data_IF_474342242089
#
_entry.id   IF_474342242089
#
_cell.length_a   1.000
_cell.length_b   1.000
_cell.length_c   1.000
_cell.angle_alpha   90.00
_cell.angle_beta   90.00
_cell.angle_gamma   90.00
#
_symmetry.space_group_name_H-M   'P 1'
#
loop_
_entity.id
_entity.type
_entity.pdbx_description
1 polymer ?
#
# COMPACT_ATOMS: atom_id res chain seq x y z
N UNK A 1 -6.69 -30.16 6.45
CA UNK A 1 -7.46 -28.82 6.72
C UNK A 1 -6.72 -27.52 6.54
N UNK A 2 -5.72 -27.13 7.38
CA UNK A 2 -5.31 -25.65 6.75
C UNK A 2 -4.04 -25.80 5.79
N UNK A 3 -3.33 -27.16 6.01
CA UNK A 3 -2.35 -27.27 4.94
C UNK A 3 -2.48 -28.05 3.85
N UNK A 4 -3.84 -28.35 3.10
CA UNK A 4 -4.26 -28.52 1.74
C UNK A 4 -4.94 -27.32 1.06
N UNK A 5 -5.56 -26.25 2.21
CA UNK A 5 -5.99 -25.12 1.77
C UNK A 5 -5.21 -24.01 1.46
N UNK A 6 -3.57 -24.26 2.16
CA UNK A 6 -2.49 -23.24 1.74
C UNK A 6 -1.98 -24.07 0.31
N UNK A 7 -2.19 -25.06 0.06
CA UNK A 7 -1.76 -26.01 -1.23
C UNK A 7 -2.67 -25.57 -2.28
N UNK A 8 -3.89 -25.56 -2.14
CA UNK A 8 -5.18 -24.90 -3.44
C UNK A 8 -4.88 -23.18 -3.57
N UNK A 9 -5.02 -22.15 -1.99
CA UNK A 9 -4.52 -20.97 -2.49
C UNK A 9 -3.37 -20.35 -2.89
N UNK A 10 -2.27 -21.46 -3.14
CA UNK A 10 -1.33 -20.64 -4.21
C UNK A 10 -1.48 -20.81 -5.39
N UNK A 11 -2.53 -21.64 -5.98
CA UNK A 11 -2.38 -21.64 -7.28
C UNK A 11 -3.78 -20.88 -7.54
N UNK A 12 -4.16 -19.92 -6.74
CA UNK A 12 -5.36 -18.80 -6.81
C UNK A 12 -4.89 -17.75 -6.86
N UNK A 13 -3.59 -17.60 -6.25
CA UNK A 13 -2.56 -16.03 -6.17
C UNK A 13 -1.84 -15.60 -7.26
N UNK A 14 -2.20 -14.53 -7.98
CA UNK A 14 -1.31 -13.95 -8.80
C UNK A 14 -1.07 -12.64 -8.73
N UNK A 15 0.59 -12.64 -7.70
CA UNK A 15 1.17 -11.76 -7.43
C UNK A 15 1.25 -11.12 -8.46
N UNK A 16 0.69 -9.23 -8.59
CA UNK A 16 1.11 -8.15 -9.46
C UNK A 16 1.20 -6.90 -8.54
N UNK A 17 2.84 -6.73 -8.88
CA UNK A 17 2.68 -4.87 -8.31
C UNK A 17 3.24 -3.80 -9.71
N UNK A 18 3.06 -2.71 -9.10
CA UNK A 18 3.81 -1.89 -9.81
C UNK A 18 4.39 -0.68 -9.34
N UNK A 19 5.08 -0.07 -9.39
CA UNK A 19 5.55 1.12 -8.63
C UNK A 19 6.21 2.66 -9.50
N UNK A 20 6.50 3.46 -9.11
CA UNK A 20 6.76 4.68 -9.59
C UNK A 20 7.56 5.46 -8.84
N UNK A 21 8.87 6.29 -8.88
CA UNK A 21 9.40 6.68 -8.12
C UNK A 21 9.39 8.21 -8.64
N UNK A 22 9.10 9.11 -8.01
CA UNK A 22 9.48 10.33 -7.96
C UNK A 22 10.00 11.28 -7.26
N UNK A 23 10.52 13.02 -8.18
CA UNK A 23 10.66 13.80 -6.96
C UNK A 23 9.40 14.39 -6.36
N UNK A 24 9.98 14.72 -4.68
CA UNK A 24 9.36 15.42 -4.06
C UNK A 24 9.41 17.07 -4.54
N UNK A 25 8.68 17.90 -4.93
CA UNK A 25 8.86 19.39 -5.55
C UNK A 25 9.25 19.84 -3.90
N UNK A 26 8.02 20.39 -3.10
CA UNK A 26 7.66 20.97 -2.41
C UNK A 26 6.57 20.12 -1.23
N UNK A 27 7.09 20.42 0.08
CA UNK A 27 6.30 20.35 1.62
C UNK A 27 5.89 21.69 1.77
N UNK A 28 4.25 22.09 1.72
CA UNK A 28 4.17 23.55 2.12
C UNK A 28 2.60 23.37 3.11
N UNK A 29 3.09 23.00 4.69
CA UNK A 29 2.00 23.04 5.36
C UNK A 29 1.49 21.74 5.40
N UNK A 30 0.55 21.23 5.03
CA UNK A 30 -0.31 19.59 4.91
C UNK A 30 -0.27 19.62 3.71
N UNK A 31 0.10 20.38 2.77
CA UNK A 31 -0.20 19.69 0.89
C UNK A 31 1.78 18.95 0.86
N UNK A 32 1.82 18.53 0.09
CA UNK A 32 2.55 17.71 -0.63
C UNK A 32 2.79 17.79 -2.06
N UNK A 33 3.53 18.29 -2.66
CA UNK A 33 3.51 18.72 -4.14
C UNK A 33 4.30 17.88 -4.32
N UNK A 34 4.36 17.19 -5.78
CA UNK A 34 5.11 16.00 -6.91
C UNK A 34 4.98 16.31 -7.59
N UNK A 35 6.40 15.76 -8.29
CA UNK A 35 6.48 15.40 -9.70
C UNK A 35 5.04 14.58 -10.50
N UNK A 36 4.64 15.60 -11.69
CA UNK A 36 3.86 15.21 -12.42
C UNK A 36 2.27 16.17 -12.13
N UNK A 37 2.41 16.63 -11.35
CA UNK A 37 1.57 17.57 -10.77
C UNK A 37 0.52 16.74 -9.97
N UNK A 38 1.33 16.15 -9.13
CA UNK A 38 0.48 14.94 -7.95
C UNK A 38 0.71 15.64 -6.78
N UNK A 39 -0.26 15.72 -6.17
CA UNK A 39 -0.58 16.77 -5.19
C UNK A 39 -0.85 15.79 -4.05
N UNK A 40 -0.93 15.63 -2.65
CA UNK A 40 -1.33 15.05 -1.29
C UNK A 40 -1.61 16.02 -0.51
N UNK A 41 -2.74 15.88 0.25
CA UNK A 41 -3.04 16.68 1.49
C UNK A 41 -2.88 15.71 2.96
N UNK A 42 -2.50 16.52 4.05
CA UNK A 42 -2.05 15.72 5.17
C UNK A 42 -1.38 16.05 6.25
N UNK A 43 -1.50 16.31 7.42
CA UNK A 43 -0.11 16.64 8.26
C UNK A 43 0.77 15.44 8.42
N UNK A 44 0.19 14.19 8.72
CA UNK A 44 0.88 12.89 9.36
C UNK A 44 1.64 12.96 7.96
N UNK A 45 1.10 12.64 6.45
CA UNK A 45 2.23 12.11 5.77
C UNK A 45 3.25 13.34 4.96
N UNK A 46 2.80 14.65 5.52
CA UNK A 46 3.37 16.12 5.10
C UNK A 46 4.62 15.54 5.94
N UNK A 47 4.42 15.61 7.45
CA UNK A 47 5.42 15.27 7.90
C UNK A 47 6.69 14.49 7.91
N UNK A 48 6.30 13.41 7.21
CA UNK A 48 7.24 12.17 6.73
C UNK A 48 8.05 12.53 5.49
N UNK A 49 7.20 13.24 4.29
CA UNK A 49 7.83 13.66 3.49
C UNK A 49 8.56 14.57 2.84
N UNK A 50 8.19 15.96 4.02
CA UNK A 50 8.79 16.95 3.97
C UNK A 50 10.59 16.39 4.53
N UNK A 51 10.84 15.27 5.30
CA UNK A 51 12.05 14.90 5.18
C UNK A 51 12.92 13.43 4.24
N UNK A 52 12.26 13.79 3.17
CA UNK A 52 12.19 12.93 1.83
C UNK A 52 12.85 13.95 0.81
N UNK A 53 13.45 13.02 -0.12
CA UNK A 53 13.62 13.71 -1.67
C UNK A 53 12.80 13.16 -3.05
N UNK A 54 12.44 11.92 -2.48
CA UNK A 54 11.74 11.25 -3.51
C UNK A 54 10.56 10.57 -2.53
N UNK A 55 10.07 10.24 -3.50
CA UNK A 55 8.74 9.50 -2.95
C UNK A 55 7.99 7.87 -4.26
N UNK A 56 8.28 7.06 -3.35
CA UNK A 56 7.87 5.52 -3.98
C UNK A 56 6.46 5.72 -3.97
N UNK A 57 5.51 5.77 -5.32
CA UNK A 57 4.04 5.44 -5.79
C UNK A 57 4.04 3.79 -5.93
N UNK A 58 3.17 3.14 -5.19
CA UNK A 58 2.76 2.08 -5.95
C UNK A 58 1.22 0.82 -5.43
N UNK A 59 0.97 0.02 -6.31
CA UNK A 59 0.06 -0.55 -5.89
C UNK A 59 0.47 -2.21 -6.30
N UNK A 60 -0.36 -3.16 -5.51
CA UNK A 60 0.04 -4.32 -4.89
C UNK A 60 -1.10 -5.09 -5.50
N UNK A 61 -1.47 -6.34 -5.86
CA UNK A 61 -2.39 -7.10 -6.04
C UNK A 61 -1.98 -8.38 -5.98
N UNK A 62 -2.65 -9.75 -5.31
CA UNK A 62 -2.58 -11.20 -5.63
C UNK A 62 -3.85 -11.63 -6.46
N UNK A 63 -4.37 -10.35 -7.37
CA UNK A 63 -5.42 -10.86 -8.37
C UNK A 63 -6.42 -11.28 -7.74
N UNK A 64 -7.95 -11.60 -8.32
CA UNK A 64 -8.92 -11.69 -8.17
C UNK A 64 -9.45 -13.45 -7.70
N UNK A 65 -8.87 -14.58 -8.12
CA UNK A 65 -9.26 -15.84 -8.31
C UNK A 65 -9.47 -16.29 -6.53
N UNK A 66 -8.45 -15.78 -5.49
CA UNK A 66 -8.68 -16.23 -4.29
C UNK A 66 -9.85 -15.43 -3.61
N UNK A 67 -10.19 -14.50 -3.88
CA UNK A 67 -11.33 -13.55 -3.37
C UNK A 67 -12.74 -14.36 -4.48
N UNK A 68 -12.54 -14.70 -5.78
CA UNK A 68 -13.88 -14.72 -6.10
C UNK A 68 -13.20 -17.07 -5.45
N UNK A 69 -13.15 -17.51 -5.29
CA UNK A 69 -13.51 -18.39 -4.84
C UNK A 69 -13.64 -18.40 -2.33
N UNK A 70 -13.36 -17.33 -2.12
CA UNK A 70 -14.03 -17.12 -0.74
C UNK A 70 -15.12 -17.21 -1.09
N UNK A 71 -15.71 -16.16 -1.97
CA UNK A 71 -17.28 -15.65 -2.09
C UNK A 71 -17.80 -16.64 -2.32
N UNK A 72 -17.53 -17.71 -3.30
CA UNK A 72 -18.21 -18.95 -3.55
C UNK A 72 -18.54 -19.83 -2.87
N UNK A 73 -17.36 -20.19 -1.56
CA UNK A 73 -17.40 -20.99 -0.68
C UNK A 73 -18.19 -20.51 0.34
N UNK A 74 -18.47 -18.79 0.42
CA UNK A 74 -19.26 -18.64 1.49
C UNK A 74 -20.98 -18.86 0.90
N UNK A 75 -21.13 -18.64 -0.31
CA UNK A 75 -22.45 -18.95 -0.94
C UNK A 75 -22.73 -20.24 -0.52
N UNK A 76 -21.91 -21.05 -0.67
CA UNK A 76 -22.25 -22.30 -0.93
C UNK A 76 -22.53 -22.81 1.02
N UNK A 77 -22.50 -21.96 1.73
CA UNK A 77 -22.29 -22.17 3.04
C UNK A 77 -21.16 -22.73 4.13
N UNK A 78 -20.46 -23.04 3.11
CA UNK A 78 -18.70 -22.94 3.93
C UNK A 78 -18.11 -22.08 4.57
N UNK A 79 -18.78 -21.07 5.23
CA UNK A 79 -18.45 -20.08 5.94
C UNK A 79 -16.83 -19.98 6.51
N UNK A 80 -16.60 -21.65 6.91
CA UNK A 80 -15.03 -21.39 7.91
C UNK A 80 -14.26 -21.00 6.99
N UNK A 81 -14.05 -22.20 5.82
CA UNK A 81 -13.33 -22.45 4.20
C UNK A 81 -13.70 -20.90 3.84
N UNK A 82 -14.09 -20.06 3.42
CA UNK A 82 -14.35 -18.18 3.22
C UNK A 82 -13.46 -18.06 3.78
N UNK A 83 -13.65 -17.79 5.10
CA UNK A 83 -12.96 -16.90 6.11
C UNK A 83 -11.29 -17.13 6.12
N UNK A 84 -11.11 -18.46 6.25
CA UNK A 84 -9.87 -18.94 5.93
C UNK A 84 -9.23 -18.41 5.13
N UNK A 85 -9.59 -19.26 4.03
CA UNK A 85 -9.35 -18.17 2.20
C UNK A 85 -8.91 -16.95 2.68
N UNK A 86 -10.14 -15.79 3.19
CA UNK A 86 -9.92 -14.80 2.72
C UNK A 86 -8.91 -14.02 3.39
N UNK A 87 -8.83 -14.69 5.05
CA UNK A 87 -7.34 -14.31 5.68
C UNK A 87 -6.20 -14.66 5.27
N UNK A 88 -5.72 -16.06 4.33
CA UNK A 88 -4.84 -16.16 3.73
C UNK A 88 -4.79 -15.08 2.48
N UNK A 89 -5.62 -14.82 1.97
CA UNK A 89 -5.66 -13.59 1.30
C UNK A 89 -4.63 -11.98 1.49
N UNK A 90 -5.57 -11.88 2.75
CA UNK A 90 -4.94 -10.59 3.47
C UNK A 90 -3.55 -10.88 3.82
N UNK A 91 -3.06 -12.24 4.34
CA UNK A 91 -1.49 -11.92 4.79
C UNK A 91 -1.11 -11.92 3.36
N UNK A 92 -1.08 -12.65 2.14
CA UNK A 92 -0.44 -12.54 1.00
C UNK A 92 -0.15 -11.46 0.58
N UNK A 93 -1.58 -10.54 0.14
CA UNK A 93 -1.07 -9.07 -0.31
C UNK A 93 0.04 -8.42 0.73
N UNK A 94 -0.12 -8.67 1.63
CA UNK A 94 0.72 -7.71 2.57
C UNK A 94 2.49 -8.51 2.65
N UNK A 95 2.29 -9.65 2.55
CA UNK A 95 3.94 -10.27 2.54
C UNK A 95 4.15 -9.52 0.70
N UNK A 96 3.51 -9.58 -0.30
CA UNK A 96 3.53 -9.13 -1.55
C UNK A 96 4.30 -7.52 -1.06
N UNK A 97 3.34 -6.78 -0.86
CA UNK A 97 3.94 -5.63 -0.36
C UNK A 97 5.54 -4.96 0.60
N UNK A 98 5.47 -5.68 0.72
CA UNK A 98 6.66 -6.29 1.88
C UNK A 98 7.59 -6.48 1.10
N UNK A 99 7.53 -7.67 0.24
CA UNK A 99 8.37 -7.54 -1.39
C UNK A 99 8.50 -6.41 -2.04
N UNK A 100 7.62 -5.88 -2.08
CA UNK A 100 7.74 -4.24 -3.00
C UNK A 100 8.74 -4.08 -2.43
N UNK A 101 8.55 -3.40 -0.87
CA UNK A 101 9.23 -2.54 -0.20
C UNK A 101 10.83 -2.61 0.02
N UNK A 102 11.11 -4.31 -0.34
CA UNK A 102 12.39 -5.00 -0.03
C UNK A 102 12.93 -4.14 -0.98
N UNK A 103 12.28 -4.29 -2.42
CA UNK A 103 13.29 -4.05 -4.04
C UNK A 103 13.60 -2.31 -3.41
N UNK A 104 12.90 -1.61 -3.35
CA UNK A 104 12.65 -0.10 -3.08
C UNK A 104 13.74 0.14 -1.88
N UNK A 105 14.02 -0.57 -1.08
CA UNK A 105 14.76 -0.34 0.09
C UNK A 105 16.51 -0.95 -0.42
N UNK A 106 15.95 -1.83 -1.27
CA UNK A 106 17.59 -1.97 -2.30
C UNK A 106 17.67 -1.11 -3.13
N UNK A 107 17.12 -0.54 -3.94
CA UNK A 107 17.44 0.65 -4.88
C UNK A 107 17.54 1.63 -4.18
N UNK A 108 17.26 2.15 -3.11
CA UNK A 108 17.34 3.33 -2.40
C UNK A 108 19.16 3.45 -1.99
N UNK A 109 19.43 1.71 -1.28
CA UNK A 109 20.10 1.61 -0.72
C UNK A 109 21.67 1.26 -2.00
N UNK A 110 21.22 1.17 -2.99
CA UNK A 110 22.69 1.22 -4.24
C UNK A 110 23.23 2.95 -4.26
N UNK A 111 21.85 4.02 -4.31
CA UNK A 111 22.07 5.54 -4.16
C UNK A 111 22.71 6.30 -2.52
N UNK A 112 22.99 5.07 -1.54
CA UNK A 112 23.12 5.56 -0.48
C UNK A 112 21.78 6.84 0.41
N UNK A 113 20.65 6.29 0.02
CA UNK A 113 19.58 6.55 0.44
C UNK A 113 19.06 5.67 1.76
N UNK A 114 18.11 5.97 2.16
CA UNK A 114 17.22 5.39 3.30
C UNK A 114 15.75 5.13 2.82
N UNK A 115 14.77 4.54 2.87
CA UNK A 115 13.48 4.45 2.60
C UNK A 115 12.62 4.40 3.92
N UNK A 116 11.71 5.27 3.84
CA UNK A 116 10.80 4.98 4.76
C UNK A 116 10.11 4.08 5.54
N UNK A 117 8.76 4.33 6.39
CA UNK A 117 8.01 2.85 6.33
C UNK A 117 6.43 3.41 5.34
N UNK A 118 5.88 2.04 4.93
CA UNK A 118 5.02 2.24 3.92
C UNK A 118 3.69 2.93 4.85
N UNK A 119 3.27 3.54 3.68
CA UNK A 119 2.15 4.50 4.33
C UNK A 119 0.94 4.61 3.01
N UNK A 120 -0.74 4.58 3.71
CA UNK A 120 -1.40 4.23 2.27
C UNK A 120 -2.94 5.21 3.15
N UNK A 121 -3.06 5.94 1.53
CA UNK A 121 -4.52 6.47 1.77
C UNK A 121 -5.46 6.24 2.90
N UNK A 122 -6.29 6.41 3.61
CA UNK A 122 -7.43 6.02 4.42
C UNK A 122 -6.38 5.62 6.14
N UNK A 123 -5.13 5.97 6.22
CA UNK A 123 -4.70 5.79 7.45
C UNK A 123 -4.37 7.04 8.12
N UNK A 124 -4.67 7.22 9.31
CA UNK A 124 -4.69 8.13 10.17
C UNK A 124 -5.47 9.48 9.88
N UNK A 125 -4.64 11.02 9.31
CA UNK A 125 -5.95 12.08 8.63
C UNK A 125 -5.52 11.78 7.34
N UNK A 126 -5.03 10.89 6.70
CA UNK A 126 -5.09 10.60 4.79
C UNK A 126 -6.15 10.43 4.61
N UNK A 127 -7.03 11.14 3.92
CA UNK A 127 -8.02 10.74 3.16
C UNK A 127 -8.16 9.90 2.42
N UNK A 128 -8.71 8.74 1.97
CA UNK A 128 -9.16 7.88 1.31
C UNK A 128 -9.31 7.93 -0.13
N UNK A 129 -10.06 9.25 -0.97
CA UNK A 129 -10.02 9.73 -1.57
C UNK A 129 -9.04 9.89 -2.79
N UNK A 130 -7.53 10.16 -1.81
CA UNK A 130 -6.54 10.97 -2.54
C UNK A 130 -5.90 9.20 -2.86
N UNK A 131 -6.50 8.21 -2.71
CA UNK A 131 -5.67 6.95 -3.70
C UNK A 131 -5.64 7.29 -5.21
N UNK A 132 -6.98 8.00 -5.85
CA UNK A 132 -7.21 8.49 -7.13
C UNK A 132 -5.32 9.11 -7.50
N UNK A 133 -5.19 9.76 -6.94
CA UNK A 133 -3.73 10.38 -7.01
C UNK A 133 -2.55 9.42 -7.11
N UNK A 134 -2.70 8.25 -6.13
CA UNK A 134 -1.75 7.27 -6.03
C UNK A 134 -1.81 6.56 -7.40
N UNK A 135 -3.07 6.60 -8.25
CA UNK A 135 -3.45 5.72 -9.33
C UNK A 135 -3.33 6.55 -10.45
N UNK A 136 -3.75 7.92 -10.42
CA UNK A 136 -3.09 8.85 -11.31
C UNK A 136 -1.38 8.98 -11.64
N UNK A 137 -0.78 9.51 -10.39
CA UNK A 137 0.68 9.01 -10.70
C UNK A 137 1.90 8.12 -11.48
N UNK A 138 0.95 6.71 -11.12
CA UNK A 138 1.22 5.41 -11.99
C UNK A 138 0.66 5.44 -13.57
N UNK A 139 0.21 6.63 -13.78
CA UNK A 139 0.35 6.93 -15.60
C UNK A 139 -0.73 5.68 -16.00
N UNK A 140 -1.92 5.06 -14.99
CA UNK A 140 -2.83 4.48 -15.58
C UNK A 140 -2.43 2.77 -15.40
N UNK A 141 -0.59 2.50 -15.58
CA UNK A 141 -0.65 1.24 -15.33
C UNK A 141 -1.41 1.43 -13.42
N UNK A 142 -2.28 0.07 -13.82
CA UNK A 142 -2.66 -0.13 -12.19
C UNK A 142 -2.88 -1.43 -11.84
N UNK A 143 -2.18 -2.24 -12.75
CA UNK A 143 -1.76 -3.83 -12.69
C UNK A 143 -3.39 -4.60 -12.94
N UNK A 144 -4.21 -4.08 -13.46
CA UNK A 144 -5.95 -4.36 -13.40
C UNK A 144 -6.23 -4.26 -11.98
N UNK A 145 -6.71 -3.26 -11.37
CA UNK A 145 -6.66 -2.97 -9.99
C UNK A 145 -7.29 -1.78 -10.24
N UNK A 146 -8.93 -1.32 -10.35
CA UNK A 146 -9.91 -0.21 -10.26
C UNK A 146 -10.22 0.48 -8.79
N UNK A 147 -10.33 1.09 -9.35
CA UNK A 147 -10.71 1.90 -7.79
C UNK A 147 -12.73 2.31 -8.03
N UNK A 148 -13.40 1.56 -6.58
CA UNK A 148 -15.21 1.89 -6.42
C UNK A 148 -15.00 3.34 -6.18
N UNK A 149 -16.16 3.70 -6.64
CA UNK A 149 -16.67 5.42 -6.52
C UNK A 149 -16.64 5.70 -4.71
N UNK A 150 -16.31 4.80 -4.25
CA UNK A 150 -16.36 4.71 -3.09
C UNK A 150 -14.61 4.60 -2.52
N UNK A 151 -13.53 4.69 -3.55
CA UNK A 151 -12.00 4.46 -3.51
C UNK A 151 -11.61 3.23 -2.79
N UNK A 152 -12.46 2.31 -2.68
CA UNK A 152 -11.38 0.98 -2.44
C UNK A 152 -11.39 0.63 -3.68
N UNK A 153 -10.08 -0.56 -3.39
CA UNK A 153 -9.76 -1.21 -4.29
C UNK A 153 -10.21 -2.57 -5.25
N UNK A 154 -10.18 -3.00 -5.96
CA UNK A 154 -11.30 -4.17 -6.84
C UNK A 154 -9.94 -4.50 -7.84
N UNK A 155 -9.71 -6.01 -7.35
CA UNK A 155 -9.95 -6.58 -6.44
C UNK A 155 -9.78 -6.53 -4.75
N UNK A 156 -10.08 -6.79 -3.74
CA UNK A 156 -10.42 -6.60 -2.89
C UNK A 156 -8.65 -6.52 -1.58
N UNK A 157 -8.18 -7.89 -2.51
CA UNK A 157 -6.49 -8.35 -1.91
C UNK A 157 -5.90 -7.47 -2.36
N UNK A 158 -5.69 -6.09 -2.42
CA UNK A 158 -4.89 -5.18 -3.17
C UNK A 158 -4.55 -3.68 -2.00
N UNK A 159 -3.31 -3.29 -2.22
CA UNK A 159 -2.50 -2.29 -1.10
C UNK A 159 -2.00 -1.29 -2.20
N UNK A 160 -2.48 -0.11 -2.36
CA UNK A 160 -1.49 1.34 -2.54
C UNK A 160 -1.10 1.74 -1.77
N UNK A 161 -0.08 2.54 -1.88
CA UNK A 161 0.46 3.37 -1.15
C UNK A 161 2.00 4.30 -1.87
N UNK A 162 2.52 4.67 -0.59
CA UNK A 162 3.55 5.34 -0.67
C UNK A 162 4.71 5.22 0.15
N UNK A 163 6.02 4.99 -0.48
CA UNK A 163 7.58 5.20 0.72
C UNK A 163 8.29 6.23 0.20
N UNK A 164 8.51 7.28 1.33
CA UNK A 164 9.34 8.28 1.12
C UNK A 164 10.60 7.53 0.95
N UNK A 165 11.88 8.47 0.09
CA UNK A 165 12.99 7.92 0.15
C UNK A 165 13.40 9.39 0.45
N UNK A 166 15.13 9.41 0.99
CA UNK A 166 15.73 10.20 1.91
C UNK A 166 17.21 10.15 2.17
N UNK A 167 18.20 10.79 2.63
CA UNK A 167 19.13 10.62 2.80
C UNK A 167 19.05 10.19 4.23
N UNK A 168 19.94 9.10 4.51
CA UNK A 168 20.38 8.22 6.13
C UNK A 168 19.92 9.43 7.26
N UNK A 169 20.43 10.96 7.13
CA UNK A 169 20.35 11.94 8.40
C UNK A 169 18.92 12.50 8.36
N UNK A 170 18.19 12.48 7.59
CA UNK A 170 16.90 13.02 7.47
C UNK A 170 16.21 12.83 8.72
N UNK A 171 16.15 11.35 8.94
CA UNK A 171 15.10 10.78 10.01
C UNK A 171 13.97 10.15 9.60
N UNK A 172 13.78 10.15 8.25
CA UNK A 172 12.37 9.73 7.67
C UNK A 172 12.56 8.13 7.84
N UNK A 173 13.44 7.21 7.98
CA UNK A 173 13.41 5.96 8.06
C UNK A 173 12.93 5.71 10.02
N UNK A 174 12.65 6.82 10.88
CA UNK A 174 12.73 6.21 12.13
C UNK A 174 11.33 7.21 12.60
N UNK A 175 10.73 7.58 11.42
CA UNK A 175 9.30 8.37 11.89
C UNK A 175 8.41 7.12 11.53
N UNK A 176 7.57 7.55 12.67
CA UNK A 176 6.30 6.18 12.98
C UNK A 176 4.92 6.99 13.05
N UNK A 177 4.26 7.04 11.66
CA UNK A 177 3.10 7.81 12.00
C UNK A 177 1.90 7.69 13.08
N UNK A 178 2.65 6.51 13.39
CA UNK A 178 1.47 5.75 14.56
C UNK A 178 1.89 6.87 16.41
N UNK A 179 2.79 7.50 16.54
CA UNK A 179 2.98 7.64 17.57
C UNK A 179 2.33 9.22 17.30
N UNK A 180 1.69 9.85 16.65
CA UNK A 180 1.33 11.24 16.50
C UNK A 180 -0.32 10.78 16.22
N UNK A 181 -1.08 9.77 15.63
CA UNK A 181 -2.13 9.89 14.80
C UNK A 181 -3.14 9.54 16.67
N UNK A 182 -3.81 9.94 16.54
CA UNK A 182 -5.21 9.99 17.48
C UNK A 182 -5.87 8.94 17.12
N UNK A 183 -6.18 7.83 16.26
CA UNK A 183 -7.06 6.87 16.18
C UNK A 183 -6.47 5.77 17.06
N UNK A 184 -6.56 5.62 18.50
CA UNK A 184 -5.96 4.77 18.81
C UNK A 184 -5.99 3.15 18.99
N UNK A 185 -7.81 3.02 18.20
CA UNK A 185 -8.22 1.75 18.14
C UNK A 185 -7.91 1.60 17.02
N UNK A 186 -6.99 1.58 15.82
CA UNK A 186 -6.70 0.92 14.67
C UNK A 186 -6.06 -0.22 15.04
N UNK A 187 -6.45 -1.02 13.91
CA UNK A 187 -6.17 -2.59 13.87
C UNK A 187 -4.69 -2.36 12.99
N UNK A 188 -4.51 -1.78 12.26
CA UNK A 188 -3.27 -1.35 11.53
C UNK A 188 -2.04 -0.61 12.43
N UNK A 189 -2.36 -0.26 13.68
CA UNK A 189 -1.22 0.20 14.23
C UNK A 189 0.16 -0.54 14.84
N UNK A 190 0.81 0.49 14.09
CA UNK A 190 2.46 -0.45 14.26
C UNK A 190 4.06 0.25 14.60
#
# INVERSE_FOLDING_TARGET
>A
MIKEYMGEAHNLIEPLYVYIIRDIEQVVGSNIYIEGSIVFNGEVIARLLDRCCKVALFVVTIGKYLEEMANRLAEDGLILQSYVLDAIGSDAVEKLADFVKGILDDKARVEGLVTSRRFSPGYCDWDISQQEMVFTALEGDSIGVQLTEGYLMVPQKSISGIIGISTPDSGAKNYNPCETCRKYDCLGRR
#
